data_IF_537470240730
#
_entry.id   IF_537470240730
#
_cell.length_a   1.000
_cell.length_b   1.000
_cell.length_c   1.000
_cell.angle_alpha   90.00
_cell.angle_beta   90.00
_cell.angle_gamma   90.00
#
_symmetry.space_group_name_H-M   'P 1'
#
loop_
_entity.id
_entity.type
_entity.pdbx_description
1 polymer ?
#
# COMPACT_ATOMS: atom_id res chain seq x y z
N UNK A 1 23.04 -15.92 -42.03
CA UNK A 1 22.52 -16.87 -40.91
C UNK A 1 23.03 -16.54 -39.28
N UNK A 2 21.88 -16.09 -38.77
CA UNK A 2 22.23 -16.19 -37.33
C UNK A 2 22.36 -17.24 -36.19
N UNK A 3 22.99 -18.44 -36.78
CA UNK A 3 23.04 -19.48 -36.43
C UNK A 3 24.50 -19.99 -36.60
N UNK A 4 25.26 -19.51 -37.38
CA UNK A 4 26.96 -19.46 -37.98
C UNK A 4 26.84 -18.14 -37.11
N UNK A 5 26.77 -16.76 -36.85
CA UNK A 5 26.91 -15.70 -35.85
C UNK A 5 26.91 -16.39 -34.39
N UNK A 6 25.75 -16.99 -33.89
CA UNK A 6 25.39 -17.54 -32.75
C UNK A 6 27.17 -18.70 -32.84
N UNK A 7 27.47 -19.46 -33.30
CA UNK A 7 28.91 -20.40 -33.26
C UNK A 7 29.82 -19.71 -32.84
N UNK A 8 30.03 -18.70 -34.01
CA UNK A 8 31.21 -17.97 -33.76
C UNK A 8 31.54 -17.08 -32.84
N UNK A 9 29.97 -16.76 -32.15
CA UNK A 9 30.77 -15.44 -30.88
C UNK A 9 29.63 -16.03 -29.76
N UNK A 10 29.66 -17.42 -29.82
CA UNK A 10 29.25 -18.34 -28.33
C UNK A 10 27.92 -17.53 -27.76
N UNK A 11 26.98 -16.52 -28.81
CA UNK A 11 25.87 -15.87 -27.71
C UNK A 11 24.59 -16.92 -27.94
N UNK A 12 24.09 -17.38 -26.91
CA UNK A 12 22.75 -17.80 -26.77
C UNK A 12 21.80 -17.78 -27.74
N UNK A 13 21.11 -18.22 -28.60
CA UNK A 13 20.14 -17.82 -29.34
C UNK A 13 18.49 -18.73 -29.20
N UNK A 14 17.34 -18.05 -28.65
CA UNK A 14 16.34 -18.62 -28.88
C UNK A 14 15.38 -18.69 -29.98
N UNK A 15 14.48 -19.38 -30.13
CA UNK A 15 13.13 -19.23 -30.78
C UNK A 15 11.81 -19.02 -30.33
N UNK A 16 11.14 -18.43 -30.48
CA UNK A 16 9.56 -18.04 -30.08
C UNK A 16 8.75 -17.84 -31.57
N UNK A 17 7.24 -19.10 -31.22
CA UNK A 17 6.64 -18.67 -32.08
C UNK A 17 5.68 -17.63 -32.14
N UNK A 18 6.07 -16.91 -31.41
CA UNK A 18 5.21 -15.51 -30.81
C UNK A 18 5.84 -14.46 -32.03
N UNK A 19 4.75 -13.48 -32.14
CA UNK A 19 5.28 -11.98 -33.07
C UNK A 19 6.02 -11.08 -32.35
N UNK A 20 6.57 -10.80 -33.43
CA UNK A 20 8.08 -9.76 -32.82
C UNK A 20 7.44 -8.70 -31.40
N UNK A 21 6.17 -8.10 -31.81
CA UNK A 21 5.79 -7.18 -31.38
C UNK A 21 5.30 -7.91 -30.35
N UNK A 22 4.54 -8.85 -30.32
CA UNK A 22 4.25 -9.45 -29.03
C UNK A 22 5.45 -9.76 -27.93
N UNK A 23 6.71 -10.33 -28.15
CA UNK A 23 7.88 -11.09 -27.81
C UNK A 23 8.36 -9.75 -27.09
N UNK A 24 8.40 -8.55 -27.85
CA UNK A 24 9.34 -7.10 -27.26
C UNK A 24 8.32 -6.39 -26.43
N UNK A 25 6.78 -6.70 -26.26
CA UNK A 25 5.91 -6.35 -25.52
C UNK A 25 6.16 -6.69 -23.99
N UNK A 26 6.31 -8.40 -24.10
CA UNK A 26 6.41 -9.19 -22.82
C UNK A 26 7.88 -8.89 -22.34
N UNK A 27 8.78 -9.04 -22.78
CA UNK A 27 10.31 -8.70 -22.40
C UNK A 27 10.23 -7.47 -22.06
N UNK A 28 9.91 -6.52 -22.37
CA UNK A 28 9.82 -5.00 -21.42
C UNK A 28 9.40 -4.77 -20.66
N UNK A 29 7.73 -5.36 -20.14
CA UNK A 29 7.24 -6.18 -19.01
C UNK A 29 7.76 -6.71 -18.20
N UNK A 30 8.42 -7.49 -18.55
CA UNK A 30 9.52 -8.63 -17.39
C UNK A 30 10.49 -7.83 -17.06
N UNK A 31 11.13 -6.91 -18.22
CA UNK A 31 12.42 -6.21 -17.26
C UNK A 31 11.70 -5.32 -17.04
N UNK A 32 11.10 -4.15 -16.74
CA UNK A 32 10.63 -3.23 -16.18
C UNK A 32 9.88 -3.43 -14.96
N UNK A 33 9.67 -4.63 -14.35
CA UNK A 33 9.71 -5.61 -13.13
C UNK A 33 10.73 -5.67 -12.25
N UNK A 34 11.90 -6.69 -13.33
CA UNK A 34 13.03 -6.67 -12.73
C UNK A 34 14.10 -5.94 -12.55
N UNK A 35 13.80 -4.68 -13.26
CA UNK A 35 14.83 -3.65 -13.07
C UNK A 35 14.34 -2.59 -12.27
N UNK A 36 13.09 -2.55 -12.10
CA UNK A 36 12.49 -1.43 -11.02
C UNK A 36 13.48 -1.04 -9.75
N UNK A 37 13.82 0.64 -10.17
CA UNK A 37 14.28 0.76 -8.75
C UNK A 37 13.22 0.72 -7.38
N UNK A 38 14.34 -0.06 -6.40
CA UNK A 38 13.75 -0.53 -4.98
C UNK A 38 14.07 0.59 -3.91
N UNK A 39 13.63 0.54 -3.06
CA UNK A 39 13.73 0.87 -1.42
C UNK A 39 13.22 0.00 -0.47
N UNK A 40 13.62 -0.51 0.45
CA UNK A 40 13.17 -0.56 1.74
C UNK A 40 12.76 0.24 2.94
N UNK A 41 11.67 0.29 2.94
CA UNK A 41 11.14 0.98 4.38
C UNK A 41 10.96 -0.02 5.53
N UNK A 42 10.80 0.82 6.55
CA UNK A 42 10.29 0.36 8.25
C UNK A 42 8.85 0.29 7.92
N UNK A 43 7.78 -0.51 8.12
CA UNK A 43 6.93 -0.67 7.64
C UNK A 43 6.06 -1.87 7.85
N UNK A 44 4.59 -2.03 7.93
CA UNK A 44 3.86 -3.02 7.71
C UNK A 44 3.23 -2.90 6.54
N UNK A 45 2.62 -4.39 5.26
CA UNK A 45 1.88 -3.84 4.23
C UNK A 45 1.16 -4.65 4.34
N UNK A 46 -0.13 -4.32 4.45
CA UNK A 46 -1.38 -5.21 4.69
C UNK A 46 -2.32 -4.93 2.85
N UNK A 47 -3.17 -5.77 2.33
CA UNK A 47 -3.78 -5.95 1.79
C UNK A 47 -5.06 -5.80 2.19
N UNK A 48 -5.73 -4.29 2.20
CA UNK A 48 -7.18 -4.70 2.76
C UNK A 48 -8.15 -4.13 2.25
N UNK A 49 -9.42 -5.18 1.59
CA UNK A 49 -10.12 -5.14 0.49
C UNK A 49 -9.65 -5.02 -0.65
N UNK A 50 -8.55 -5.43 -0.99
CA UNK A 50 -7.59 -4.92 -2.25
C UNK A 50 -6.98 -3.77 -2.68
N UNK A 51 -6.63 -3.04 -0.98
CA UNK A 51 -6.19 -1.55 -1.14
C UNK A 51 -5.38 -1.69 -0.45
N UNK A 52 -3.81 -2.12 -1.22
CA UNK A 52 -2.43 -1.79 -0.18
C UNK A 52 -2.10 -0.61 0.33
N UNK A 53 -1.85 -1.02 2.00
CA UNK A 53 -2.00 -0.14 2.82
C UNK A 53 -0.65 -0.20 3.67
N UNK A 54 0.25 0.55 3.23
CA UNK A 54 1.22 0.69 4.07
C UNK A 54 1.10 1.53 5.31
N UNK A 55 1.44 0.82 6.86
CA UNK A 55 1.62 1.34 7.77
C UNK A 55 2.82 1.86 8.31
N UNK A 56 2.88 2.77 8.43
CA UNK A 56 4.34 3.39 9.39
C UNK A 56 4.07 4.37 10.29
N UNK A 57 5.51 4.21 11.06
CA UNK A 57 5.71 4.62 12.79
C UNK A 57 6.58 4.35 13.19
N UNK A 58 7.05 4.84 14.70
CA UNK A 58 7.71 4.48 15.09
C UNK A 58 8.10 3.10 15.56
N UNK A 59 9.11 2.18 16.05
CA UNK A 59 8.99 0.90 16.47
C UNK A 59 8.40 1.03 18.19
N UNK A 60 7.32 0.19 18.21
CA UNK A 60 6.41 0.12 19.20
C UNK A 60 4.97 0.69 19.03
N UNK A 61 4.83 1.04 18.05
CA UNK A 61 3.70 2.08 18.04
C UNK A 61 2.29 1.50 17.78
N UNK A 62 2.27 0.12 17.41
CA UNK A 62 1.18 -0.68 17.59
C UNK A 62 1.01 -1.64 15.84
N UNK A 63 2.11 -1.52 15.29
CA UNK A 63 1.45 -1.59 13.74
C UNK A 63 1.63 -3.02 13.52
N UNK A 64 2.46 -4.05 14.18
CA UNK A 64 2.34 -5.29 13.93
C UNK A 64 0.77 -5.67 14.04
N UNK A 65 0.76 -5.21 15.87
CA UNK A 65 -0.71 -5.83 16.43
C UNK A 65 -1.74 -5.25 15.79
N UNK A 66 -1.45 -3.54 14.83
CA UNK A 66 -2.81 -3.64 14.05
C UNK A 66 -2.69 -4.51 12.56
N UNK A 67 -1.46 -4.98 12.46
CA UNK A 67 -1.93 -5.99 11.33
C UNK A 67 -2.50 -7.41 11.56
N UNK A 68 -2.18 -7.98 12.70
CA UNK A 68 -2.70 -8.92 13.06
C UNK A 68 -3.90 -8.93 13.35
N UNK A 69 -4.55 -7.54 13.86
CA UNK A 69 -6.30 -7.49 14.02
C UNK A 69 -6.90 -7.55 12.54
N UNK A 70 -5.74 -7.10 11.34
CA UNK A 70 -6.76 -7.06 10.03
C UNK A 70 -6.70 -8.56 9.42
N UNK A 71 -5.52 -8.89 9.60
CA UNK A 71 -5.81 -10.33 9.43
C UNK A 71 -6.93 -11.26 9.89
N UNK A 72 -6.95 -11.34 11.42
CA UNK A 72 -7.81 -12.13 11.86
C UNK A 72 -9.44 -11.35 11.35
N UNK A 73 -9.67 -10.09 10.63
CA UNK A 73 -10.91 -9.26 10.02
C UNK A 73 -10.65 -10.11 8.11
N UNK A 74 -9.99 -10.88 8.12
CA UNK A 74 -9.61 -11.54 6.93
C UNK A 74 -9.23 -10.44 5.65
N UNK A 75 -8.43 -9.76 6.41
CA UNK A 75 -7.38 -9.32 5.41
C UNK A 75 -6.03 -10.17 5.22
N UNK A 76 -5.13 -9.57 4.00
CA UNK A 76 -3.59 -10.04 3.71
C UNK A 76 -2.61 -9.21 4.52
N UNK A 77 -1.64 -10.00 4.99
CA UNK A 77 -0.23 -9.86 5.06
C UNK A 77 0.39 -9.66 3.96
N UNK A 78 1.24 -8.94 3.48
CA UNK A 78 2.34 -8.77 2.67
C UNK A 78 3.44 -8.88 2.99
N UNK A 79 3.60 -8.07 3.94
CA UNK A 79 4.99 -7.78 4.42
C UNK A 79 5.17 -6.75 5.93
N UNK A 80 5.45 -7.69 7.19
CA UNK A 80 5.52 -6.88 8.48
C UNK A 80 7.65 -6.35 8.75
N UNK A 81 7.61 -5.27 9.51
CA UNK A 81 8.82 -4.98 9.83
C UNK A 81 10.01 -4.33 8.61
N UNK A 82 9.88 -4.94 7.52
CA UNK A 82 10.71 -3.92 5.92
C UNK A 82 9.85 -4.69 5.06
N UNK A 83 9.47 -3.71 4.28
CA UNK A 83 8.46 -3.64 3.12
C UNK A 83 9.50 -2.94 1.58
N UNK A 84 9.48 -3.74 1.08
CA UNK A 84 10.56 -3.41 -0.46
C UNK A 84 9.87 -3.07 -0.90
N UNK A 85 9.77 -1.72 -1.31
CA UNK A 85 8.73 -0.79 -1.98
C UNK A 85 9.68 -0.77 -4.09
N UNK A 86 8.99 -1.40 -5.50
CA UNK A 86 9.71 -1.54 -6.40
C UNK A 86 8.57 -0.25 -7.17
N UNK A 87 9.01 0.64 -7.88
CA UNK A 87 8.59 1.50 -8.96
C UNK A 87 8.61 0.39 -10.57
N UNK A 88 7.20 0.20 -10.48
CA UNK A 88 7.06 -0.53 -12.18
C UNK A 88 6.74 -0.09 -12.80
N UNK A 89 5.82 1.23 -12.55
CA UNK A 89 5.59 2.17 -13.57
C UNK A 89 5.86 3.33 -13.08
N UNK A 90 5.27 5.02 -13.91
CA UNK A 90 5.55 5.90 -13.49
C UNK A 90 4.50 6.31 -12.56
N UNK A 91 3.08 5.36 -12.00
CA UNK A 91 2.71 5.80 -11.73
C UNK A 91 2.18 4.10 -10.85
N UNK A 92 2.95 3.37 -10.73
CA UNK A 92 2.42 2.09 -9.98
C UNK A 92 3.61 1.10 -8.88
N UNK A 93 3.63 1.74 -7.76
CA UNK A 93 4.17 1.11 -5.96
C UNK A 93 3.99 -0.04 -6.04
N UNK A 94 4.74 -1.03 -6.21
CA UNK A 94 4.25 -2.20 -5.71
C UNK A 94 5.48 -2.82 -4.34
N UNK A 95 4.71 -3.05 -3.39
CA UNK A 95 5.50 -3.59 -2.36
C UNK A 95 5.74 -5.18 -2.03
N UNK A 96 6.44 -5.79 -1.59
CA UNK A 96 6.44 -7.42 -1.36
C UNK A 96 7.28 -7.19 -0.18
N UNK A 97 7.67 -8.12 0.99
CA UNK A 97 8.46 -8.43 2.20
C UNK A 97 9.69 -9.09 1.16
N UNK A 98 10.86 -8.96 1.88
CA UNK A 98 12.57 -9.49 1.55
C UNK A 98 12.29 -11.28 2.18
N UNK A 99 12.58 -12.07 1.26
CA UNK A 99 12.12 -13.78 0.81
C UNK A 99 12.83 -14.39 2.62
N UNK A 100 13.99 -13.67 3.30
CA UNK A 100 13.84 -14.18 4.86
C UNK A 100 12.55 -14.21 5.76
N UNK A 101 11.74 -13.02 5.70
CA UNK A 101 11.00 -12.44 6.27
C UNK A 101 9.68 -12.52 5.99
N UNK A 102 9.26 -12.97 4.76
CA UNK A 102 7.89 -13.56 4.22
C UNK A 102 7.25 -14.36 4.67
N UNK A 103 5.64 -13.89 5.07
CA UNK A 103 4.76 -14.27 5.57
C UNK A 103 5.02 -14.40 7.35
N UNK A 104 5.96 -13.97 7.92
CA UNK A 104 6.14 -13.96 9.42
C UNK A 104 5.87 -12.35 9.94
N UNK A 105 5.50 -12.29 11.15
CA UNK A 105 5.09 -11.46 12.00
C UNK A 105 6.24 -11.45 13.30
N UNK A 106 6.14 -10.14 13.94
CA UNK A 106 6.75 -9.67 15.14
C UNK A 106 5.82 -9.42 16.10
N UNK A 107 5.46 -10.49 17.44
CA UNK A 107 4.93 -9.34 18.36
C UNK A 107 5.49 -9.31 19.44
N UNK A 108 5.55 -8.44 20.10
CA UNK A 108 6.06 -8.47 21.25
C UNK A 108 6.04 -8.75 22.54
N UNK A 109 6.97 -9.63 23.26
CA UNK A 109 6.23 -10.53 24.16
C UNK A 109 5.25 -11.60 23.70
N UNK A 110 5.59 -12.16 22.48
CA UNK A 110 5.08 -13.25 21.92
C UNK A 110 6.33 -14.07 21.34
N UNK A 111 6.78 -13.04 20.64
CA UNK A 111 8.02 -13.65 19.25
C UNK A 111 7.51 -13.40 17.68
N UNK A 112 8.30 -14.17 17.13
CA UNK A 112 7.69 -14.54 15.48
C UNK A 112 6.93 -15.19 15.17
N UNK A 113 6.01 -15.19 14.68
CA UNK A 113 4.32 -15.55 14.57
C UNK A 113 4.70 -16.11 12.84
N UNK A 114 4.32 -17.40 12.27
CA UNK A 114 4.13 -17.41 10.83
C UNK A 114 2.71 -17.66 10.80
N UNK A 115 2.53 -16.25 10.21
CA UNK A 115 1.07 -15.76 9.77
C UNK A 115 0.05 -17.27 8.93
N UNK A 116 1.01 -18.00 7.74
CA UNK A 116 0.56 -18.26 6.79
C UNK A 116 0.04 -20.04 7.55
N UNK A 117 1.17 -20.22 8.74
CA UNK A 117 0.44 -21.46 9.22
C UNK A 117 -0.29 -21.23 10.11
N UNK A 118 -0.88 -20.34 11.12
CA UNK A 118 -1.44 -20.13 11.66
C UNK A 118 -2.62 -19.73 11.56
N UNK A 119 -3.23 -18.75 10.39
CA UNK A 119 -4.53 -18.49 9.69
C UNK A 119 -4.34 -18.96 8.52
N UNK A 120 -3.65 -19.41 7.72
CA UNK A 120 -4.04 -20.19 6.14
C UNK A 120 -3.57 -19.22 5.11
N UNK A 121 -3.50 -19.42 3.68
CA UNK A 121 -2.63 -19.54 2.56
C UNK A 121 -3.29 -18.23 2.43
N UNK A 122 -4.90 -17.91 2.66
CA UNK A 122 -5.48 -16.83 2.30
C UNK A 122 -5.13 -15.67 3.50
N UNK A 123 -4.55 -15.63 4.53
CA UNK A 123 -4.51 -14.47 4.98
C UNK A 123 -2.89 -14.16 4.66
N UNK A 124 -1.95 -14.49 3.77
CA UNK A 124 -1.18 -13.92 3.41
C UNK A 124 -1.34 -13.50 1.42
N UNK A 125 -0.37 -12.73 0.60
CA UNK A 125 -0.13 -12.08 -0.24
C UNK A 125 1.68 -11.90 -0.58
N UNK A 126 2.13 -12.36 -1.19
CA UNK A 126 3.24 -11.95 -2.16
C UNK A 126 3.65 -10.47 -2.29
N UNK A 127 2.77 -10.13 -2.72
CA UNK A 127 2.54 -8.64 -3.61
C UNK A 127 1.67 -7.38 -3.62
N UNK A 128 1.70 -6.59 -3.36
CA UNK A 128 0.57 -5.75 -3.59
C UNK A 128 1.08 -4.24 -4.04
N UNK A 129 -0.04 -3.75 -4.58
CA UNK A 129 0.40 -2.08 -5.68
C UNK A 129 0.19 -1.34 -3.55
N UNK A 130 0.87 -0.15 -3.75
CA UNK A 130 0.81 0.74 -2.18
C UNK A 130 -0.07 1.62 -3.13
N UNK A 131 -1.50 2.05 -2.01
CA UNK A 131 -2.42 2.36 -2.50
C UNK A 131 -2.68 3.78 -1.59
N UNK A 132 -2.11 3.74 -0.60
CA UNK A 132 -2.61 4.20 0.51
C UNK A 132 -1.28 4.51 1.77
N UNK A 133 -0.54 5.47 2.29
CA UNK A 133 -0.10 5.20 3.07
C UNK A 133 -0.68 5.74 4.76
N UNK A 134 -0.45 5.37 5.93
CA UNK A 134 -1.09 5.14 6.77
C UNK A 134 0.19 5.65 7.93
N UNK A 135 0.48 6.78 8.54
CA UNK A 135 1.30 7.25 9.41
C UNK A 135 0.65 7.49 10.66
N UNK A 136 1.42 6.07 11.84
CA UNK A 136 1.18 6.24 12.95
C UNK A 136 1.85 7.06 13.90
N UNK A 137 1.42 7.89 14.47
CA UNK A 137 1.92 8.94 15.56
C UNK A 137 1.82 9.47 17.10
N UNK A 138 2.22 9.38 17.57
CA UNK A 138 1.93 10.01 19.21
C UNK A 138 1.22 11.30 19.15
N UNK A 139 -0.35 10.82 20.05
CA UNK A 139 -1.10 11.65 20.01
C UNK A 139 -0.02 13.52 20.66
N UNK A 140 -0.20 14.35 20.62
CA UNK A 140 0.29 15.36 20.33
C UNK A 140 -0.85 16.31 20.61
N UNK A 141 -1.01 17.21 22.02
CA UNK A 141 -1.95 18.30 22.31
C UNK A 141 -2.06 19.59 21.12
N UNK A 142 -0.59 19.78 21.33
CA UNK A 142 0.03 21.19 20.16
C UNK A 142 -0.08 20.91 18.76
N UNK A 143 -0.51 19.67 18.01
CA UNK A 143 -0.76 19.54 16.98
C UNK A 143 -1.98 19.49 16.37
N UNK A 144 -2.76 20.34 15.04
CA UNK A 144 -3.74 20.45 14.63
C UNK A 144 -3.49 19.33 13.86
N UNK A 145 -4.84 18.10 14.08
CA UNK A 145 -4.94 16.95 13.13
C UNK A 145 -6.27 17.39 12.47
N UNK A 146 -6.37 17.18 10.91
CA UNK A 146 -6.99 17.01 9.68
C UNK A 146 -8.47 16.07 10.40
N UNK A 147 -9.41 16.96 10.73
CA UNK A 147 -10.47 16.45 10.97
C UNK A 147 -11.58 16.27 9.87
N UNK A 148 -12.09 17.05 8.66
CA UNK A 148 -12.49 16.89 7.45
C UNK A 148 -12.13 16.11 6.79
N UNK A 149 -11.21 16.03 6.22
CA UNK A 149 -10.33 15.14 5.09
C UNK A 149 -10.68 15.73 3.92
N UNK A 150 -10.89 17.04 3.63
CA UNK A 150 -10.83 18.03 2.52
C UNK A 150 -9.66 18.29 1.65
N UNK A 151 -8.40 18.05 2.27
CA UNK A 151 -7.29 17.97 2.12
C UNK A 151 -6.52 16.91 2.09
N UNK A 152 -5.57 16.26 1.11
CA UNK A 152 -4.81 15.32 1.35
C UNK A 152 -3.71 15.71 1.47
N UNK A 153 -2.42 15.12 2.09
CA UNK A 153 -1.38 14.80 2.21
C UNK A 153 -0.85 13.64 1.35
N UNK A 154 0.32 13.93 0.81
CA UNK A 154 1.12 12.78 -0.12
C UNK A 154 2.25 12.61 0.84
N UNK A 155 3.08 11.58 0.49
CA UNK A 155 4.27 10.89 0.44
C UNK A 155 4.85 10.15 -0.75
N UNK A 156 5.86 10.85 -1.06
CA UNK A 156 7.05 10.19 -2.36
C UNK A 156 7.71 9.25 -2.01
N UNK A 157 7.17 8.21 -2.53
CA UNK A 157 8.42 6.83 -3.26
C UNK A 157 8.86 7.13 -4.37
N UNK A 158 10.01 6.89 -4.43
CA UNK A 158 10.59 6.78 -6.06
C UNK A 158 10.53 7.53 -7.01
N UNK A 159 9.93 9.18 -6.84
CA UNK A 159 9.36 10.38 -7.23
C UNK A 159 7.62 9.93 -8.05
N UNK A 160 6.95 8.40 -7.17
CA UNK A 160 5.64 8.56 -7.08
C UNK A 160 4.99 9.00 -5.82
N UNK A 161 4.14 9.85 -6.00
CA UNK A 161 3.07 10.17 -4.67
C UNK A 161 1.94 9.39 -4.43
N UNK A 162 1.56 9.19 -3.38
CA UNK A 162 1.16 7.85 -2.59
C UNK A 162 0.66 8.65 -1.23
N UNK A 163 -1.30 9.30 -1.44
CA UNK A 163 -1.80 9.66 -0.58
C UNK A 163 -1.56 9.01 0.97
N UNK A 164 -1.17 10.00 2.05
CA UNK A 164 -1.14 9.53 3.30
C UNK A 164 -1.73 10.49 4.48
N UNK A 165 -2.14 9.57 5.15
CA UNK A 165 -2.95 9.81 6.26
C UNK A 165 -2.09 9.94 7.71
N UNK A 166 -1.41 11.08 8.45
CA UNK A 166 -1.48 11.05 9.61
C UNK A 166 -2.69 10.71 10.93
N UNK A 167 -2.43 9.57 11.59
CA UNK A 167 -3.42 8.49 12.79
C UNK A 167 -2.75 9.30 13.81
N UNK A 168 -3.21 10.18 14.68
CA UNK A 168 -2.64 10.00 15.99
C UNK A 168 -3.33 8.95 16.80
N UNK A 169 -2.60 7.82 17.16
CA UNK A 169 -2.93 6.96 18.30
C UNK A 169 -3.21 7.48 19.81
N UNK A 170 -3.74 7.06 20.65
CA UNK A 170 -4.58 6.96 21.78
C UNK A 170 -4.65 5.64 21.97
N UNK A 171 -4.40 5.52 23.71
CA UNK A 171 -5.38 4.33 24.64
C UNK A 171 -6.56 3.60 23.79
N UNK A 172 -6.94 2.97 24.03
CA UNK A 172 -8.56 2.71 23.80
C UNK A 172 -9.14 2.96 21.94
N UNK A 173 -8.08 3.13 21.25
CA UNK A 173 -8.72 3.17 19.49
C UNK A 173 -8.43 2.01 18.85
N UNK A 174 -9.13 1.46 18.12
CA UNK A 174 -9.13 0.18 17.79
C UNK A 174 -8.27 0.30 16.16
N UNK A 175 -7.38 0.07 15.61
CA UNK A 175 -6.44 0.84 14.71
C UNK A 175 -6.67 0.05 13.42
N UNK A 176 -7.54 -0.85 13.47
CA UNK A 176 -7.78 -2.18 12.33
C UNK A 176 -8.69 -1.40 12.04
N UNK A 177 -10.02 -1.13 12.58
CA UNK A 177 -11.50 -0.31 11.84
C UNK A 177 -10.75 0.82 11.18
N UNK A 178 -9.92 1.80 12.13
CA UNK A 178 -9.35 3.18 11.51
C UNK A 178 -8.96 2.59 10.29
N UNK A 179 -8.50 1.98 9.80
CA UNK A 179 -7.37 1.24 8.63
C UNK A 179 -8.10 1.01 7.92
N UNK A 180 -9.33 0.17 7.89
CA UNK A 180 -10.62 -0.55 6.88
C UNK A 180 -11.00 0.76 6.33
N UNK A 181 -11.98 1.58 7.48
CA UNK A 181 -12.44 2.48 7.44
C UNK A 181 -11.76 3.83 6.30
N UNK A 182 -10.22 3.56 6.45
CA UNK A 182 -9.44 5.15 5.43
C UNK A 182 -9.62 4.34 3.86
N UNK A 183 -9.04 2.72 3.94
CA UNK A 183 -9.06 2.00 2.48
C UNK A 183 -10.12 2.22 1.41
N UNK A 184 -11.41 1.89 2.92
CA UNK A 184 -13.12 2.02 1.72
C UNK A 184 -13.11 3.38 1.44
N UNK A 185 -12.74 4.28 2.35
CA UNK A 185 -12.82 5.89 2.20
C UNK A 185 -11.95 6.42 0.91
N UNK A 186 -10.91 6.01 0.97
CA UNK A 186 -9.28 6.15 0.03
C UNK A 186 -10.21 5.71 -1.83
N UNK A 187 -10.86 4.70 -1.51
CA UNK A 187 -11.04 3.84 -2.62
C UNK A 187 -12.35 4.43 -3.14
N UNK A 188 -13.52 4.77 -2.24
CA UNK A 188 -14.87 5.68 -2.84
C UNK A 188 -14.31 7.01 -3.33
N UNK A 189 -12.97 7.69 -2.86
CA UNK A 189 -12.47 8.66 -3.36
C UNK A 189 -12.05 8.37 -5.09
N UNK A 190 -11.32 7.39 -5.34
CA UNK A 190 -10.96 7.02 -6.03
C UNK A 190 -11.83 6.76 -7.62
N UNK A 191 -12.91 6.37 -6.99
CA UNK A 191 -14.64 6.28 -7.60
C UNK A 191 -15.06 7.58 -8.35
N UNK A 192 -14.51 8.64 -7.27
CA UNK A 192 -15.39 10.35 -7.64
C UNK A 192 -16.46 10.69 -6.74
N UNK A 193 -15.95 9.75 -5.53
CA UNK A 193 -17.03 10.07 -4.36
C UNK A 193 -16.43 10.95 -3.19
N UNK A 194 -16.11 11.92 -2.49
CA UNK A 194 -16.01 12.60 -1.45
C UNK A 194 -16.97 13.02 -0.61
N UNK A 195 -17.04 12.49 0.64
CA UNK A 195 -17.98 12.42 1.78
C UNK A 195 -17.85 13.98 2.52
N UNK A 196 -16.46 14.50 2.40
CA UNK A 196 -16.41 15.71 3.11
C UNK A 196 -16.36 16.69 2.22
N UNK A 197 -16.28 16.59 0.67
CA UNK A 197 -16.58 17.93 -0.22
C UNK A 197 -18.47 17.43 -0.07
N UNK A 198 -19.09 16.47 -0.28
CA UNK A 198 -20.63 16.54 -0.23
C UNK A 198 -20.66 16.95 1.39
N UNK A 199 -20.94 16.54 2.37
CA UNK A 199 -20.76 18.06 3.40
C UNK A 199 -20.74 18.80 3.40
N UNK A 200 -19.26 19.47 2.64
CA UNK A 200 -18.85 21.22 2.81
C UNK A 200 -20.43 21.49 1.99
N UNK A 201 -20.68 20.94 0.45
CA UNK A 201 -21.67 21.61 -0.25
C UNK A 201 -23.01 21.56 0.38
N UNK A 202 -23.65 20.23 0.96
CA UNK A 202 -25.09 20.60 1.83
C UNK A 202 -25.03 21.79 3.00
N UNK A 203 -23.49 22.30 3.62
CA UNK A 203 -23.41 22.90 4.67
C UNK A 203 -23.51 24.65 3.71
N UNK A 204 -23.22 24.60 2.84
CA UNK A 204 -23.06 26.33 1.91
C UNK A 204 -24.74 26.34 0.99
N UNK A 205 -25.37 25.21 1.02
CA UNK A 205 -26.27 25.47 0.26
C UNK A 205 -27.64 25.81 1.83
N UNK A 206 -27.45 25.22 2.42
CA UNK A 206 -28.51 25.50 3.70
C UNK A 206 -28.44 27.04 4.04
N UNK A 207 -26.55 27.28 3.82
CA UNK A 207 -26.15 28.55 4.52
C UNK A 207 -27.16 29.68 3.52
N UNK A 208 -27.14 28.92 2.21
CA UNK A 208 -27.86 29.91 1.19
C UNK A 208 -29.34 30.33 1.73
N UNK A 209 -30.16 29.18 1.65
CA UNK A 209 -31.15 28.69 2.12
C UNK A 209 -31.60 29.77 3.51
N UNK A 210 -31.04 29.77 4.44
CA UNK A 210 -30.88 30.86 5.64
C UNK A 210 -30.94 32.41 4.95
N UNK A 211 -30.50 32.88 4.46
CA UNK A 211 -29.88 34.28 3.90
C UNK A 211 -31.50 34.38 3.22
N UNK A 212 -31.89 33.91 2.27
CA UNK A 212 -32.75 34.11 1.69
C UNK A 212 -34.13 33.99 2.05
N UNK A 213 -34.38 33.00 3.40
CA UNK A 213 -35.73 33.39 4.32
C UNK A 213 -35.25 34.42 4.86
N UNK A 214 -34.66 35.47 5.40
CA UNK A 214 -34.08 36.57 5.73
C UNK A 214 -34.54 37.55 5.56
#
# INVERSE_FOLDING_TARGET
>A
DVYKRQIKYNVPTFVTERTTSSLMAEIIRWLNVQLAPMISIHGVLVDVFGEGVLIMGESGIGKSEAALELIKRGHRLVSDDVVEISRVSDITLVGTAPDITRHFIELRGIGIIDVKTLFGVESVKDTQSIDLVIKLEEWDKEKEYDRLGLEEEYIEFLGNKVVCHSLPIRPGRNLAIIVETAAVNHRQKKMGYNAAQELYRRVQANLVKKREEK
#
